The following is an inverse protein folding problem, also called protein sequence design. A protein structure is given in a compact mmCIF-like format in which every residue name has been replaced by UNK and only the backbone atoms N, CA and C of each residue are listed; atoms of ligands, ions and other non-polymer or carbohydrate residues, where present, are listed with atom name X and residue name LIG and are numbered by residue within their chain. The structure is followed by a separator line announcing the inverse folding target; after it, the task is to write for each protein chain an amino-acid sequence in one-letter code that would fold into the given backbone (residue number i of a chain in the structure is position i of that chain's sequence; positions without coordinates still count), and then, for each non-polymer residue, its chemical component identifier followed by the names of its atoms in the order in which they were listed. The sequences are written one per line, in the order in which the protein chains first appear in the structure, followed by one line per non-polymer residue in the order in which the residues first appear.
data_IF_574290172675
#
_entry.id   IF_574290172675
#
_cell.length_a   1.000
_cell.length_b   1.000
_cell.length_c   1.000
_cell.angle_alpha   90.00
_cell.angle_beta   90.00
_cell.angle_gamma   90.00
#
_symmetry.space_group_name_H-M   'P 1'
#
loop_
_entity.id
_entity.type
_entity.pdbx_description
1 polymer ?
#
# COMPACT_ATOMS: atom_id res chain seq x y z
N UNK A 1 -1.70 6.69 13.65
CA UNK A 1 -2.80 5.92 13.56
C UNK A 1 -3.16 5.12 14.49
N UNK A 2 -2.62 4.72 15.76
CA UNK A 2 -2.55 4.16 16.64
C UNK A 2 -3.81 4.06 17.57
N UNK A 3 -4.68 5.65 17.34
CA UNK A 3 -5.18 5.98 18.54
C UNK A 3 -7.09 5.39 18.52
N UNK A 4 -7.51 4.34 17.90
CA UNK A 4 -8.56 3.87 17.87
C UNK A 4 -8.77 2.29 18.05
N UNK A 5 -7.92 1.78 19.08
CA UNK A 5 -8.07 0.60 19.11
C UNK A 5 -9.10 0.36 20.41
N UNK A 6 -10.49 0.93 20.81
CA UNK A 6 -10.77 0.39 21.81
C UNK A 6 -11.90 -1.10 21.71
N UNK A 7 -11.42 -2.02 22.53
CA UNK A 7 -11.59 -3.62 22.03
C UNK A 7 -13.38 -3.93 23.12
N UNK A 8 -13.84 -2.78 22.56
CA UNK A 8 -15.20 -3.13 23.58
C UNK A 8 -16.63 -2.52 22.08
N UNK A 9 -15.73 -2.13 21.00
CA UNK A 9 -17.00 -1.95 19.80
C UNK A 9 -16.71 -2.40 18.49
N UNK A 10 -16.99 -4.33 18.28
CA UNK A 10 -16.65 -4.58 17.09
C UNK A 10 -17.72 -3.93 15.77
N UNK A 11 -19.13 -3.56 16.36
CA UNK A 11 -20.11 -3.06 15.74
C UNK A 11 -19.33 -1.45 14.76
N UNK A 12 -18.11 -1.01 15.22
CA UNK A 12 -17.40 0.33 14.98
C UNK A 12 -16.78 -0.18 14.06
N UNK A 13 -16.39 -1.32 14.34
CA UNK A 13 -14.87 -2.26 13.49
C UNK A 13 -15.71 -2.36 11.79
N UNK A 14 -16.58 -3.05 12.34
CA UNK A 14 -17.52 -3.60 10.82
C UNK A 14 -17.62 -2.18 10.00
N UNK A 15 -18.48 -1.50 10.73
CA UNK A 15 -18.86 -0.23 9.77
C UNK A 15 -17.98 0.57 9.10
N UNK A 16 -16.21 0.61 10.02
CA UNK A 16 -15.21 1.30 9.48
C UNK A 16 -14.86 0.83 8.21
N UNK A 17 -14.48 -0.79 8.17
CA UNK A 17 -14.45 -1.67 7.46
C UNK A 17 -14.86 -1.50 5.85
N UNK A 18 -16.61 -1.29 6.17
CA UNK A 18 -17.28 -0.85 5.18
C UNK A 18 -17.06 -0.23 4.54
N UNK A 19 -16.69 1.27 4.85
CA UNK A 19 -16.30 2.44 4.94
C UNK A 19 -14.91 2.57 3.79
N UNK A 20 -14.19 1.39 4.43
CA UNK A 20 -13.27 1.61 3.87
C UNK A 20 -13.42 0.37 2.27
N UNK A 21 -13.70 -0.57 2.67
CA UNK A 21 -14.03 -1.35 1.31
C UNK A 21 -14.92 -0.70 0.30
N UNK A 22 -15.90 0.29 0.67
CA UNK A 22 -16.98 1.13 -0.50
C UNK A 22 -16.38 1.95 -1.18
N UNK A 23 -15.00 2.88 -0.42
CA UNK A 23 -14.35 4.21 -0.72
C UNK A 23 -13.75 4.53 -2.42
N UNK A 24 -14.83 5.87 -2.79
CA UNK A 24 -14.43 6.13 -4.13
C UNK A 24 -13.04 5.62 -4.35
N UNK A 25 -12.21 5.83 -3.45
CA UNK A 25 -10.37 5.89 -3.98
C UNK A 25 -10.17 5.11 -2.56
N UNK A 26 -9.08 4.10 -2.77
CA UNK A 26 -8.80 4.08 -1.87
C UNK A 26 -6.87 3.68 -1.93
N UNK A 27 -6.02 4.67 -0.93
CA UNK A 27 -4.79 4.52 -1.16
C UNK A 27 -3.91 3.58 0.16
N UNK A 28 -3.59 2.32 -0.17
CA UNK A 28 -2.98 1.69 0.43
C UNK A 28 -1.30 1.67 0.55
N UNK A 29 -0.77 2.50 1.59
CA UNK A 29 0.51 2.35 1.50
C UNK A 29 1.48 1.75 2.61
N UNK A 30 2.83 1.42 1.95
CA UNK A 30 3.52 0.38 2.07
C UNK A 30 3.40 -0.88 2.75
N UNK A 31 3.19 -1.51 1.72
CA UNK A 31 2.05 -2.89 2.10
C UNK A 31 2.99 -3.73 2.16
N UNK A 32 3.16 -5.14 2.95
CA UNK A 32 4.10 -6.09 2.85
C UNK A 32 5.51 -5.42 3.81
N UNK A 33 4.91 -4.55 4.44
CA UNK A 33 6.39 -3.94 5.86
C UNK A 33 6.17 -4.37 7.25
N UNK A 34 4.68 -5.29 7.34
CA UNK A 34 3.92 -5.45 8.59
C UNK A 34 4.02 -6.48 9.10
N UNK A 35 4.13 -6.97 10.49
CA UNK A 35 3.70 -7.96 10.95
C UNK A 35 2.68 -8.00 11.35
N UNK A 36 1.49 -8.54 10.59
CA UNK A 36 0.31 -8.53 10.48
C UNK A 36 -0.38 -9.39 11.31
N UNK A 37 -0.75 -9.15 12.22
CA UNK A 37 -1.66 -10.68 12.88
C UNK A 37 -2.74 -11.74 11.91
N UNK A 38 -3.00 -12.42 12.50
CA UNK A 38 -3.82 -13.37 10.92
C UNK A 38 -4.76 -12.89 11.43
N UNK A 39 -5.69 -12.23 11.98
CA UNK A 39 -7.14 -11.60 11.73
C UNK A 39 -6.61 -9.91 10.60
N UNK A 40 -5.77 -9.21 11.17
CA UNK A 40 -5.05 -8.46 10.03
C UNK A 40 -5.18 -9.09 8.52
N UNK A 41 -4.19 -9.69 8.53
CA UNK A 41 -4.11 -10.23 7.32
C UNK A 41 -5.22 -10.97 6.46
N UNK A 42 -6.42 -11.29 6.96
CA UNK A 42 -7.53 -12.06 6.73
C UNK A 42 -8.31 -10.41 6.41
N UNK A 43 -8.33 -9.85 7.24
CA UNK A 43 -9.13 -8.74 6.51
C UNK A 43 -8.74 -7.53 5.29
N UNK A 44 -7.27 -7.96 5.40
CA UNK A 44 -6.66 -7.25 4.27
C UNK A 44 -7.09 -8.03 3.11
N UNK A 45 -7.09 -9.15 3.16
CA UNK A 45 -7.66 -10.13 1.64
C UNK A 45 -9.30 -9.73 1.71
N UNK A 46 -10.24 -9.76 2.31
CA UNK A 46 -11.28 -9.32 2.38
C UNK A 46 -11.61 -8.32 1.27
N UNK A 47 -10.66 -7.14 1.89
CA UNK A 47 -10.57 -5.76 1.69
C UNK A 47 -10.11 -5.70 0.17
N UNK A 48 -8.78 -6.36 0.10
CA UNK A 48 -8.31 -6.94 -1.80
C UNK A 48 -9.22 -7.03 -2.54
N UNK A 49 -10.19 -8.33 -2.17
CA UNK A 49 -10.49 -9.07 -2.91
C UNK A 49 -12.13 -8.57 -3.09
N UNK A 50 -12.51 -7.52 -2.36
CA UNK A 50 -13.68 -6.84 -2.40
C UNK A 50 -13.63 -5.64 -3.85
N UNK A 51 -12.84 -5.02 -3.23
CA UNK A 51 -12.53 -3.79 -4.42
C UNK A 51 -11.83 -4.22 -5.78
N UNK A 52 -11.16 -5.30 -5.99
CA UNK A 52 -10.40 -6.27 -6.84
C UNK A 52 -11.72 -6.94 -7.88
N UNK A 53 -12.61 -7.15 -7.01
CA UNK A 53 -13.91 -7.79 -8.13
C UNK A 53 -15.25 -6.21 -8.13
N UNK A 54 -15.16 -5.98 -7.47
CA UNK A 54 -16.04 -4.62 -7.69
C UNK A 54 -15.26 -3.25 -8.77
N UNK A 55 -14.44 -3.90 -8.67
CA UNK A 55 -13.06 -2.87 -9.65
C UNK A 55 -13.24 -1.10 -9.49
N UNK A 56 -13.32 -1.10 -8.28
CA UNK A 56 -12.94 0.20 -7.14
C UNK A 56 -11.59 0.71 -7.63
N UNK A 57 -11.58 1.79 -7.72
CA UNK A 57 -9.92 2.82 -8.01
C UNK A 57 -8.89 2.46 -6.50
N UNK A 58 -7.87 2.00 -6.45
CA UNK A 58 -7.21 1.43 -5.31
C UNK A 58 -5.47 1.63 -5.85
N UNK A 59 -5.10 2.39 -4.86
CA UNK A 59 -3.69 2.20 -5.01
C UNK A 59 -2.95 1.98 -4.09
N UNK A 60 -1.81 1.01 -4.13
CA UNK A 60 -1.29 0.28 -3.18
C UNK A 60 0.51 0.64 -3.56
N UNK A 61 1.56 0.77 -2.18
CA UNK A 61 2.65 1.32 -2.20
C UNK A 61 3.24 -0.09 -1.78
N UNK A 62 4.80 -0.78 -2.30
CA UNK A 62 5.27 -1.61 -1.21
C UNK A 62 6.47 -1.16 -1.77
N UNK A 63 7.30 -1.33 -0.77
CA UNK A 63 8.59 -1.97 -0.76
C UNK A 63 9.22 -2.96 -0.69
N UNK A 64 8.39 -3.94 -0.60
CA UNK A 64 8.63 -5.33 -1.36
C UNK A 64 8.27 -5.69 -2.54
N UNK A 65 9.63 -6.42 -3.20
CA UNK A 65 9.06 -6.94 -4.25
C UNK A 65 7.67 -8.03 -4.30
N UNK A 66 7.09 -7.74 -5.53
CA UNK A 66 5.62 -8.16 -5.68
C UNK A 66 5.63 -9.72 -5.33
N UNK A 67 6.58 -10.60 -5.47
CA UNK A 67 7.22 -12.15 -5.68
C UNK A 67 7.73 -12.42 -4.20
N UNK A 68 7.27 -11.74 -3.43
CA UNK A 68 7.49 -11.51 -2.27
C UNK A 68 6.57 -11.76 -1.31
N UNK A 69 5.90 -10.86 -1.41
CA UNK A 69 4.34 -10.87 -1.06
C UNK A 69 3.57 -12.22 -1.20
N UNK A 70 2.10 -12.09 0.05
CA UNK A 70 1.44 -12.93 -0.15
C UNK A 70 0.80 -13.71 -1.59
N UNK A 71 1.20 -14.91 -1.66
CA UNK A 71 0.52 -15.27 -3.91
C UNK A 71 -0.76 -14.87 -3.75
N UNK A 72 -1.81 -14.72 -2.95
CA UNK A 72 -2.85 -14.15 -3.19
C UNK A 72 -3.27 -12.89 -3.40
N UNK A 73 -2.54 -12.00 -2.47
CA UNK A 73 -2.20 -10.84 -3.22
C UNK A 73 -1.81 -10.50 -4.67
N UNK A 74 -0.15 -11.22 -4.68
CA UNK A 74 0.35 -11.15 -6.01
C UNK A 74 -0.13 -11.03 -7.19
N UNK A 75 -1.11 -12.52 -7.08
CA UNK A 75 -1.72 -13.18 -8.25
C UNK A 75 -2.80 -11.81 -8.55
N UNK A 76 -3.48 -11.13 -7.72
CA UNK A 76 -4.86 -9.97 -7.78
C UNK A 76 -3.71 -8.53 -8.40
N UNK A 77 -2.55 -8.18 -8.12
CA UNK A 77 -1.39 -7.42 -8.19
C UNK A 77 -1.34 -7.31 -9.49
N UNK A 78 -0.49 -8.28 -10.12
CA UNK A 78 0.20 -9.01 -11.37
C UNK A 78 -1.15 -9.12 -12.50
N UNK A 79 -2.53 -8.88 -12.13
CA UNK A 79 -3.80 -9.00 -13.41
C UNK A 79 -3.82 -8.02 -14.08
N UNK A 80 -2.73 -7.96 -14.89
CA UNK A 80 -2.82 -6.91 -15.88
C UNK A 80 -3.93 -6.64 -16.85
N UNK A 81 -4.66 -7.38 -16.76
CA UNK A 81 -6.36 -6.87 -17.58
C UNK A 81 -7.19 -5.74 -15.97
N UNK A 82 -6.40 -5.97 -14.77
CA UNK A 82 -7.24 -5.10 -13.71
C UNK A 82 -6.28 -3.73 -13.22
N UNK A 83 -5.01 -4.20 -13.40
CA UNK A 83 -4.26 -3.52 -12.38
C UNK A 83 -3.01 -2.71 -13.77
N UNK A 84 -2.43 -1.43 -12.84
CA UNK A 84 -1.50 -1.14 -13.75
C UNK A 84 -0.33 -1.14 -12.80
N UNK A 85 0.89 -1.30 -13.06
CA UNK A 85 2.40 -1.64 -12.16
C UNK A 85 3.14 -0.75 -12.88
N UNK A 86 3.73 0.37 -11.55
CA UNK A 86 4.24 1.47 -11.75
C UNK A 86 5.87 0.82 -10.86
N UNK A 87 7.04 0.21 -11.38
CA UNK A 87 8.12 -0.14 -10.96
C UNK A 87 8.80 1.06 -10.47
N UNK A 88 9.33 1.72 -9.44
CA UNK A 88 10.17 2.99 -8.81
C UNK A 88 11.62 2.69 -8.69
N UNK A 89 12.28 2.96 -9.35
CA UNK A 89 13.94 2.66 -9.73
C UNK A 89 14.30 3.46 -9.64
N UNK A 90 14.14 4.44 -8.35
CA UNK A 90 14.54 6.03 -7.91
C UNK A 90 15.31 5.36 -6.47
N UNK A 91 16.59 6.20 -6.51
CA UNK A 91 16.97 6.45 -5.30
C UNK A 91 16.40 7.01 -3.98
N UNK A 92 16.64 6.86 -2.80
CA UNK A 92 15.58 7.49 -1.38
C UNK A 92 15.81 8.85 -1.74
N UNK A 93 14.31 9.85 -1.92
CA UNK A 93 14.87 11.25 -1.73
C UNK A 93 14.89 12.01 -0.89
N UNK A 94 16.02 12.19 -0.64
CA UNK A 94 16.23 13.11 0.48
C UNK A 94 16.28 14.51 1.03
N UNK A 95 15.78 15.08 -0.10
CA UNK A 95 15.52 16.48 -0.57
C UNK A 95 16.37 16.84 -1.11
N UNK A 96 16.79 17.60 -2.28
CA UNK A 96 18.00 17.88 -2.92
C UNK A 96 19.12 18.82 -1.91
N UNK A 97 19.99 18.15 -1.86
CA UNK A 97 21.53 18.40 -1.60
C UNK A 97 22.31 19.43 -2.48
N UNK A 98 21.91 20.71 -3.10
CA UNK A 98 22.53 21.10 -4.19
C UNK A 98 24.18 21.02 -3.52
N UNK A 99 24.79 19.93 -4.65
CA UNK A 99 26.40 20.51 -4.44
C UNK A 99 26.39 21.03 -5.00
N UNK A 100 26.92 22.46 -4.06
CA UNK A 100 27.45 23.53 -4.32
C UNK A 100 29.06 22.80 -5.57
N UNK A 101 28.67 23.58 -6.62
CA UNK A 101 29.97 22.72 -7.69
C UNK A 101 31.59 23.53 -7.26
N UNK A 102 32.37 22.67 -6.76
CA UNK A 102 33.55 23.45 -6.40
C UNK A 102 34.21 24.29 -7.24
N UNK A 103 34.94 25.69 -7.55
CA UNK A 103 35.19 26.31 -8.82
C UNK A 103 35.98 25.68 -9.60
N UNK A 104 36.29 25.16 -10.57
CA UNK A 104 36.86 24.94 -11.00
C UNK A 104 38.27 26.03 -11.64
N UNK A 105 39.54 25.58 -11.31
CA UNK A 105 40.94 26.15 -11.19
C UNK A 105 41.41 26.51 -12.19
N UNK A 106 40.62 27.72 -12.99
CA UNK A 106 41.58 27.84 -14.17
C UNK A 106 42.92 27.63 -13.76
N UNK A 107 43.48 27.31 -14.74
CA UNK A 107 45.27 27.53 -15.16
C UNK A 107 45.35 27.63 -16.68
#
# INVERSE_FOLDING_TARGET
LRAAFNPSSNIRLDKRFDEVKTAPILVLDDLGTESATAWAREKLYQLFNYRYNARLPTVITTATPVDELDPRLATRMLDGSRCTFFLLEVPSYRGGVKTRGKPGKRR
#
